data_IF_357013821520
#
_entry.id   IF_357013821520
#
_cell.length_a   1.000
_cell.length_b   1.000
_cell.length_c   1.000
_cell.angle_alpha   90.00
_cell.angle_beta   90.00
_cell.angle_gamma   90.00
#
_symmetry.space_group_name_H-M   'P 1'
#
loop_
_entity.id
_entity.type
_entity.pdbx_description
1 polymer ?
#
# COMPACT_ATOMS: atom_id res chain seq x y z
N UNK A 1 -22.81 -15.45 -27.68
CA UNK A 1 -21.57 -15.49 -26.91
C UNK A 1 -20.18 -15.44 -27.16
N UNK A 2 -19.61 -15.58 -28.49
CA UNK A 2 -18.83 -14.65 -28.89
C UNK A 2 -17.96 -13.27 -28.66
N UNK A 3 -18.86 -11.91 -28.96
CA UNK A 3 -19.10 -10.93 -28.76
C UNK A 3 -18.06 -10.69 -26.88
N UNK A 4 -18.53 -11.61 -25.79
CA UNK A 4 -17.89 -11.21 -24.40
C UNK A 4 -16.44 -11.71 -24.59
N UNK A 5 -16.26 -12.42 -25.20
CA UNK A 5 -14.96 -13.59 -25.56
C UNK A 5 -13.91 -12.32 -25.70
N UNK A 6 -14.12 -11.67 -27.36
CA UNK A 6 -13.72 -10.89 -27.51
C UNK A 6 -13.36 -9.53 -27.21
N UNK A 7 -14.34 -8.94 -26.19
CA UNK A 7 -14.16 -7.75 -25.46
C UNK A 7 -13.15 -7.95 -24.34
N UNK A 8 -13.30 -9.31 -23.64
CA UNK A 8 -12.00 -10.12 -22.31
C UNK A 8 -10.74 -9.65 -23.09
N UNK A 9 -10.87 -10.34 -23.81
CA UNK A 9 -9.36 -10.40 -24.87
C UNK A 9 -9.05 -9.46 -25.55
N UNK A 10 -9.73 -8.25 -25.61
CA UNK A 10 -9.10 -6.91 -26.06
C UNK A 10 -9.14 -6.10 -24.61
N UNK A 11 -9.40 -6.80 -23.23
CA UNK A 11 -9.36 -5.74 -22.07
C UNK A 11 -7.98 -6.29 -21.41
N UNK A 12 -8.06 -7.59 -21.67
CA UNK A 12 -6.83 -8.47 -20.78
C UNK A 12 -5.49 -8.37 -21.66
N UNK A 13 -5.38 -8.46 -22.98
CA UNK A 13 -4.04 -8.44 -23.96
C UNK A 13 -3.31 -7.42 -23.71
N UNK A 14 -3.67 -6.37 -23.80
CA UNK A 14 -2.99 -5.08 -23.72
C UNK A 14 -2.00 -4.78 -22.61
N UNK A 15 -2.57 -5.00 -21.48
CA UNK A 15 -2.04 -4.86 -19.94
C UNK A 15 -1.10 -6.10 -19.52
N UNK A 16 -1.55 -7.56 -20.48
CA UNK A 16 -0.63 -8.63 -20.03
C UNK A 16 0.79 -8.63 -21.01
N UNK A 17 0.78 -7.80 -22.16
CA UNK A 17 1.35 -7.71 -23.33
C UNK A 17 2.41 -6.48 -23.01
N UNK A 18 1.86 -5.26 -22.24
CA UNK A 18 2.85 -4.40 -22.02
C UNK A 18 3.28 -5.27 -20.82
N UNK A 19 2.83 -5.53 -19.45
CA UNK A 19 3.66 -6.69 -17.98
C UNK A 19 4.56 -7.23 -18.83
N UNK A 20 4.55 -8.14 -19.71
CA UNK A 20 5.60 -9.27 -19.89
C UNK A 20 6.79 -8.20 -21.06
N UNK A 21 7.04 -6.61 -21.55
CA UNK A 21 7.47 -6.38 -22.23
C UNK A 21 8.15 -5.64 -21.19
N UNK A 22 7.66 -4.94 -20.18
CA UNK A 22 8.51 -4.55 -19.09
C UNK A 22 9.13 -5.29 -18.06
N UNK A 23 8.68 -6.62 -17.59
CA UNK A 23 9.21 -7.20 -16.95
C UNK A 23 10.63 -8.26 -18.34
N UNK A 24 10.15 -8.20 -19.32
CA UNK A 24 11.25 -8.89 -20.46
C UNK A 24 12.49 -7.41 -20.12
N UNK A 25 12.34 -6.63 -20.55
CA UNK A 25 13.04 -5.50 -20.50
C UNK A 25 14.15 -5.41 -18.83
N UNK A 26 13.24 -5.19 -18.16
CA UNK A 26 13.75 -5.63 -16.71
C UNK A 26 14.96 -6.65 -16.83
N UNK A 27 14.49 -7.64 -16.92
CA UNK A 27 15.07 -8.93 -17.14
C UNK A 27 16.35 -8.54 -18.34
N UNK A 28 16.24 -8.65 -19.13
CA UNK A 28 17.08 -7.69 -20.18
C UNK A 28 18.20 -7.32 -19.64
N UNK A 29 17.85 -5.77 -19.33
CA UNK A 29 18.65 -5.05 -18.63
C UNK A 29 19.36 -5.45 -17.45
N UNK A 30 19.20 -6.18 -16.43
CA UNK A 30 20.02 -6.75 -15.01
C UNK A 30 21.05 -7.79 -16.10
N UNK A 31 20.33 -8.98 -16.44
CA UNK A 31 21.70 -9.27 -17.60
C UNK A 31 22.54 -8.90 -18.53
N UNK A 32 21.95 -7.78 -19.12
CA UNK A 32 22.84 -7.10 -19.77
C UNK A 32 24.17 -6.62 -19.11
N UNK A 33 23.75 -5.89 -18.56
CA UNK A 33 24.58 -4.86 -17.72
C UNK A 33 25.25 -5.28 -16.34
N UNK A 34 24.72 -6.91 -16.29
CA UNK A 34 25.40 -7.48 -15.23
C UNK A 34 24.92 -6.62 -13.76
N UNK A 35 24.11 -6.33 -13.72
CA UNK A 35 23.91 -5.53 -11.98
C UNK A 35 23.75 -6.24 -11.09
N UNK A 36 24.38 -6.10 -9.79
CA UNK A 36 24.87 -7.24 -8.86
C UNK A 36 23.15 -7.50 -8.44
N UNK A 37 22.87 -8.28 -7.71
CA UNK A 37 21.50 -8.87 -7.64
C UNK A 37 21.20 -8.62 -6.35
N UNK A 38 22.12 -7.86 -5.53
CA UNK A 38 21.75 -7.21 -4.14
C UNK A 38 21.62 -5.67 -4.34
N UNK A 39 21.87 -4.81 -5.82
CA UNK A 39 21.40 -3.53 -6.19
C UNK A 39 19.77 -3.99 -7.00
N UNK A 40 19.77 -4.50 -7.78
CA UNK A 40 18.49 -5.06 -8.43
C UNK A 40 18.36 -6.62 -8.59
N UNK A 41 17.56 -7.57 -7.91
CA UNK A 41 17.76 -8.41 -8.37
C UNK A 41 16.67 -8.48 -9.46
N UNK A 42 16.67 -9.45 -10.63
CA UNK A 42 15.87 -9.87 -12.12
C UNK A 42 14.53 -10.12 -11.55
N UNK A 43 13.24 -10.20 -12.92
CA UNK A 43 12.21 -10.33 -12.11
C UNK A 43 12.25 -11.55 -11.89
N UNK A 44 12.63 -12.58 -11.98
CA UNK A 44 13.06 -14.09 -12.06
C UNK A 44 13.18 -14.69 -10.54
N UNK A 45 14.26 -13.58 -10.48
CA UNK A 45 14.76 -13.72 -8.71
C UNK A 45 13.89 -13.37 -7.67
N UNK A 46 12.81 -12.38 -8.10
CA UNK A 46 12.21 -12.12 -7.23
C UNK A 46 10.99 -12.88 -6.66
N UNK A 47 10.56 -13.80 -8.06
CA UNK A 47 9.97 -14.38 -8.12
C UNK A 47 10.09 -15.82 -7.15
N UNK A 48 11.07 -16.17 -7.39
CA UNK A 48 12.29 -17.70 -6.49
C UNK A 48 12.08 -17.13 -4.80
N UNK A 49 11.95 -16.00 -4.82
CA UNK A 49 12.44 -15.41 -4.03
C UNK A 49 11.13 -15.46 -2.77
N UNK A 50 10.06 -14.81 -3.60
CA UNK A 50 8.62 -14.55 -3.00
C UNK A 50 7.98 -16.27 -2.56
N UNK A 51 8.24 -17.11 -3.61
CA UNK A 51 7.69 -18.70 -3.69
C UNK A 51 8.64 -19.16 -2.52
N UNK A 52 10.17 -19.01 -1.73
CA UNK A 52 10.73 -19.61 -0.71
C UNK A 52 10.31 -18.72 0.06
N UNK A 53 9.77 -17.54 0.47
CA UNK A 53 9.46 -17.28 1.39
C UNK A 53 8.20 -16.98 1.83
N UNK A 54 7.36 -17.50 0.86
CA UNK A 54 5.61 -16.96 0.69
C UNK A 54 4.96 -17.43 2.50
N UNK A 55 5.30 -17.84 2.93
CA UNK A 55 4.49 -18.06 4.34
C UNK A 55 4.68 -17.13 5.41
N UNK A 56 6.28 -16.50 5.20
CA UNK A 56 6.60 -15.37 6.21
C UNK A 56 6.33 -13.96 5.86
N UNK A 57 6.44 -13.98 4.34
CA UNK A 57 5.59 -12.90 3.59
C UNK A 57 4.29 -12.51 3.92
N UNK A 58 3.69 -13.74 3.76
CA UNK A 58 2.10 -13.78 4.53
C UNK A 58 2.21 -13.50 5.55
N UNK A 59 2.59 -14.08 6.69
CA UNK A 59 2.74 -13.32 8.22
C UNK A 59 2.52 -12.39 8.40
N UNK A 60 3.82 -11.55 7.76
CA UNK A 60 4.09 -10.40 7.92
C UNK A 60 3.37 -9.27 6.89
N UNK A 61 2.68 -9.70 6.03
CA UNK A 61 1.68 -9.08 5.41
C UNK A 61 -0.09 -8.89 6.26
N UNK A 62 -0.30 -10.29 6.43
CA UNK A 62 -1.37 -10.16 7.94
C UNK A 62 -0.81 -9.56 9.25
N UNK A 63 -0.13 -9.18 9.90
CA UNK A 63 0.48 -8.61 11.18
C UNK A 63 0.25 -7.04 10.66
N UNK A 64 0.94 -6.76 9.42
CA UNK A 64 1.07 -5.12 8.79
C UNK A 64 -0.42 -4.91 8.47
N UNK A 65 -1.54 -5.56 8.18
CA UNK A 65 -2.62 -5.12 7.87
C UNK A 65 -4.11 -5.47 9.31
N UNK A 66 -3.37 -6.33 9.61
CA UNK A 66 -4.06 -6.22 11.28
C UNK A 66 -3.57 -4.80 11.83
N UNK A 67 -2.70 -4.60 11.46
CA UNK A 67 -1.81 -3.06 12.70
C UNK A 67 -2.94 -1.59 11.94
N UNK A 68 -3.03 -1.76 10.53
CA UNK A 68 -3.39 -1.13 9.77
C UNK A 68 -5.22 -1.17 10.15
N UNK A 69 -5.42 -2.50 10.11
CA UNK A 69 -7.13 -2.05 10.52
C UNK A 69 -7.22 -1.86 11.62
N UNK A 70 -6.96 -2.15 12.59
CA UNK A 70 -6.88 -1.81 14.24
C UNK A 70 -6.94 -0.86 13.96
N UNK A 71 -5.67 -0.05 14.32
CA UNK A 71 -5.48 0.99 13.83
C UNK A 71 -6.58 2.00 13.48
N UNK A 72 -7.26 1.77 11.83
CA UNK A 72 -8.30 2.67 11.24
C UNK A 72 -9.66 2.71 11.90
N UNK A 73 -9.54 1.13 12.14
CA UNK A 73 -11.39 0.84 12.94
C UNK A 73 -11.01 1.95 14.25
N UNK A 74 -10.25 2.26 15.13
CA UNK A 74 -9.98 2.87 16.49
C UNK A 74 -9.64 4.54 15.92
N UNK A 75 -9.34 4.76 15.06
CA UNK A 75 -8.94 6.37 14.30
C UNK A 75 -10.53 6.47 14.04
N UNK A 76 -11.36 5.88 13.26
CA UNK A 76 -12.73 6.26 12.56
C UNK A 76 -13.55 6.25 13.80
N UNK A 77 -13.93 5.49 14.79
CA UNK A 77 -14.62 5.18 16.25
C UNK A 77 -14.44 6.55 16.81
N UNK A 78 -13.13 6.93 16.91
CA UNK A 78 -12.90 8.38 17.59
C UNK A 78 -12.84 9.44 17.06
N UNK A 79 -12.87 9.61 15.48
CA UNK A 79 -13.12 10.58 14.51
C UNK A 79 -14.08 10.96 14.54
N UNK A 80 -15.25 10.12 14.41
CA UNK A 80 -16.70 9.96 14.55
C UNK A 80 -17.18 10.71 15.48
N UNK A 81 -16.97 10.72 16.10
CA UNK A 81 -17.55 10.61 17.89
C UNK A 81 -17.35 11.92 17.82
N UNK A 82 -15.68 12.70 17.42
CA UNK A 82 -15.59 13.92 17.57
C UNK A 82 -16.10 14.87 17.01
N UNK A 83 -15.98 14.69 15.35
CA UNK A 83 -17.11 14.98 14.29
C UNK A 83 -18.80 14.97 14.79
N UNK A 84 -19.42 14.24 15.53
CA UNK A 84 -21.02 14.15 15.95
C UNK A 84 -20.42 15.50 17.36
N UNK A 85 -19.68 15.18 18.14
CA UNK A 85 -19.36 16.40 18.62
C UNK A 85 -19.12 17.94 18.25
N UNK A 86 -18.49 18.47 17.33
CA UNK A 86 -18.49 19.48 16.64
C UNK A 86 -20.12 19.69 16.16
N UNK A 87 -20.75 18.64 15.78
CA UNK A 87 -21.89 18.72 14.96
C UNK A 87 -22.98 19.57 16.14
N UNK A 88 -22.89 19.18 16.61
CA UNK A 88 -23.75 19.70 18.58
C UNK A 88 -23.48 21.05 18.93
N UNK A 89 -22.03 20.94 19.07
CA UNK A 89 -21.13 22.15 19.91
C UNK A 89 -20.60 23.31 18.70
N UNK A 90 -20.86 24.18 18.58
CA UNK A 90 -20.16 25.71 18.40
C UNK A 90 -18.99 25.97 18.90
N UNK A 91 -18.65 26.00 19.99
CA UNK A 91 -18.00 26.18 21.20
C UNK A 91 -16.83 25.01 21.21
N UNK A 92 -17.28 23.47 21.78
CA UNK A 92 -16.28 22.59 21.18
C UNK A 92 -15.65 22.42 19.86
N UNK A 93 -16.15 22.75 18.73
CA UNK A 93 -15.45 22.66 17.61
C UNK A 93 -14.95 24.30 17.24
N UNK A 94 -15.09 24.87 17.92
CA UNK A 94 -13.69 25.73 17.76
C UNK A 94 -12.56 26.27 18.36
N UNK A 95 -12.82 25.68 19.78
CA UNK A 95 -11.58 25.26 20.42
C UNK A 95 -11.29 23.89 20.31
N UNK A 96 -11.59 23.05 19.54
CA UNK A 96 -10.95 21.52 19.43
C UNK A 96 -10.35 21.76 17.79
N UNK A 97 -10.80 22.13 16.92
CA UNK A 97 -10.50 22.33 16.16
C UNK A 97 -9.14 22.74 15.27
N UNK A 98 -8.22 23.56 15.96
CA UNK A 98 -7.15 23.96 15.83
C UNK A 98 -6.63 22.82 15.97
N UNK A 99 -6.31 21.90 17.51
CA UNK A 99 -5.55 21.40 17.96
C UNK A 99 -5.51 19.52 16.62
N UNK A 100 -7.20 19.16 16.28
CA UNK A 100 -7.15 18.42 15.24
C UNK A 100 -6.23 18.98 13.75
N UNK A 101 -5.96 20.01 13.49
CA UNK A 101 -5.47 20.62 12.22
C UNK A 101 -3.66 20.01 12.32
N UNK A 102 -3.41 20.81 13.92
CA UNK A 102 -2.34 20.69 14.06
C UNK A 102 -1.57 19.10 14.27
N UNK A 103 -2.20 18.59 14.35
CA UNK A 103 -2.14 17.19 14.82
C UNK A 103 -2.29 16.35 13.50
N UNK A 104 -2.94 16.73 12.03
CA UNK A 104 -2.77 16.40 11.22
C UNK A 104 -1.24 17.00 10.22
N UNK A 105 -0.35 18.03 10.49
CA UNK A 105 0.60 18.49 9.90
C UNK A 105 1.75 17.85 10.65
N UNK A 106 1.66 16.90 11.83
CA UNK A 106 2.75 16.30 12.29
C UNK A 106 3.70 15.25 11.25
N UNK A 107 4.65 15.25 10.53
CA UNK A 107 5.34 14.13 9.96
C UNK A 107 5.35 12.77 11.09
N UNK A 108 4.77 11.94 9.80
CA UNK A 108 5.05 10.28 10.50
C UNK A 108 6.71 10.23 11.24
N UNK A 109 7.08 10.93 10.67
CA UNK A 109 8.95 10.40 10.98
C UNK A 109 9.52 10.74 12.27
N UNK A 110 8.47 11.48 12.48
CA UNK A 110 8.74 12.45 14.09
C UNK A 110 8.26 11.35 15.65
N UNK A 111 7.06 10.82 15.05
CA UNK A 111 5.87 9.99 15.64
C UNK A 111 6.93 8.33 16.45
N UNK A 112 7.41 8.39 15.08
CA UNK A 112 7.96 6.47 14.94
C UNK A 112 8.38 6.05 16.73
N UNK A 113 9.50 7.23 16.78
CA UNK A 113 10.27 6.88 18.22
C UNK A 113 9.33 6.94 19.22
N UNK A 114 8.31 7.39 19.81
CA UNK A 114 8.19 8.00 20.50
C UNK A 114 6.81 6.52 20.88
N UNK A 115 6.29 6.02 19.78
CA UNK A 115 5.76 4.54 19.59
C UNK A 115 6.14 3.27 19.71
N UNK A 116 7.83 3.15 19.61
CA UNK A 116 8.50 1.89 19.27
C UNK A 116 9.40 1.34 21.06
#
# INVERSE_FOLDING_TARGET
MPERLSQLLSSVVPPVLFSVLVAGTWHGAVTLFNIPPYLLPGPIDVSHAVAAHLPALLGAAALTAQAAVSGFVLSFVTGFLVAVLFSQSRLAKRSLYPYAIFLQTVPIVAIAPLIV
#
